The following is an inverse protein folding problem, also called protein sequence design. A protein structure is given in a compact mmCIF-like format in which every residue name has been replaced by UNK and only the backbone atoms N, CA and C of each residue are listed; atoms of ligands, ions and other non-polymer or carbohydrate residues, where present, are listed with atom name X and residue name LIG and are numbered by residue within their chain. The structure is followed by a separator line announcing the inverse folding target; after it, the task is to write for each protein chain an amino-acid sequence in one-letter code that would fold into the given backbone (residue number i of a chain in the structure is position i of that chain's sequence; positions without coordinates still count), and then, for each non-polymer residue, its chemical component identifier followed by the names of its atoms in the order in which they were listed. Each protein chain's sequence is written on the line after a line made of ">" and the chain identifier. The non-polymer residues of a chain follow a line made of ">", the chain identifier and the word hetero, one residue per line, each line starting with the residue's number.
data_IF_856321319446
#
_entry.id   IF_856321319446
#
_cell.length_a   1.000
_cell.length_b   1.000
_cell.length_c   1.000
_cell.angle_alpha   90.00
_cell.angle_beta   90.00
_cell.angle_gamma   90.00
#
_symmetry.space_group_name_H-M   'P 1'
#
loop_
_entity.id
_entity.type
_entity.pdbx_description
1 polymer ?
#
# COMPACT_ATOMS: atom_id res chain seq x y z
N UNK A 1 -1.42 -27.50 -10.70
CA UNK A 1 -2.65 -27.44 -11.33
C UNK A 1 -3.37 -25.85 -11.75
N UNK A 2 -3.20 -25.62 -13.86
CA UNK A 2 -3.61 -24.65 -13.89
C UNK A 2 -5.03 -24.38 -13.65
N UNK A 3 -5.53 -23.21 -13.44
CA UNK A 3 -7.23 -22.78 -13.24
C UNK A 3 -8.39 -23.03 -14.72
N UNK A 4 -9.00 -23.75 -14.55
CA UNK A 4 -9.85 -23.56 -15.91
C UNK A 4 -10.21 -22.22 -15.73
N UNK A 5 -10.71 -21.64 -17.41
CA UNK A 5 -11.26 -20.45 -17.86
C UNK A 5 -12.43 -20.06 -16.95
N UNK A 6 -13.31 -20.88 -16.57
CA UNK A 6 -14.42 -20.80 -15.59
C UNK A 6 -14.00 -20.50 -14.63
N UNK A 7 -13.05 -21.17 -13.84
CA UNK A 7 -12.59 -20.85 -12.70
C UNK A 7 -11.80 -19.17 -12.74
N UNK A 8 -11.12 -18.79 -13.51
CA UNK A 8 -10.93 -17.64 -13.57
C UNK A 8 -11.82 -16.71 -13.93
N UNK A 9 -12.84 -16.61 -14.86
CA UNK A 9 -14.01 -15.85 -13.88
C UNK A 9 -14.80 -15.74 -13.44
N UNK A 10 -14.91 -16.83 -12.66
CA UNK A 10 -15.96 -16.95 -11.56
C UNK A 10 -14.51 -16.17 -10.15
N UNK A 11 -13.64 -15.62 -10.34
CA UNK A 11 -12.41 -14.74 -9.49
C UNK A 11 -12.55 -13.62 -10.06
N UNK A 12 -13.50 -13.16 -11.38
CA UNK A 12 -13.20 -11.66 -11.79
C UNK A 12 -12.43 -11.45 -13.02
N UNK A 13 -11.58 -12.60 -13.58
CA UNK A 13 -10.86 -12.37 -14.79
C UNK A 13 -11.46 -11.84 -15.71
N UNK A 14 -11.08 -10.67 -16.47
CA UNK A 14 -11.75 -10.50 -17.66
C UNK A 14 -10.74 -10.11 -18.83
N UNK A 15 -10.52 -10.74 -19.96
CA UNK A 15 -9.48 -10.39 -20.86
C UNK A 15 -10.15 -9.25 -22.01
N UNK A 16 -9.20 -8.91 -22.68
CA UNK A 16 -8.94 -7.04 -23.12
C UNK A 16 -10.75 -7.08 -24.23
N UNK A 17 -10.98 -8.64 -25.23
CA UNK A 17 -12.37 -8.70 -25.43
C UNK A 17 -13.33 -8.80 -24.54
N UNK A 18 -13.21 -9.10 -23.53
CA UNK A 18 -14.73 -9.34 -22.71
C UNK A 18 -14.66 -7.60 -22.21
N UNK A 19 -13.48 -6.92 -21.90
CA UNK A 19 -13.61 -5.47 -21.76
C UNK A 19 -14.15 -4.37 -22.40
N UNK A 20 -13.97 -5.28 -23.79
CA UNK A 20 -13.78 -4.10 -25.03
C UNK A 20 -15.84 -3.40 -25.09
N UNK A 21 -16.47 -4.33 -24.77
CA UNK A 21 -18.21 -3.95 -25.01
C UNK A 21 -18.04 -2.93 -24.09
N UNK A 22 -17.49 -2.83 -23.04
CA UNK A 22 -18.02 -1.73 -21.84
C UNK A 22 -17.28 -0.22 -22.09
N UNK A 23 -16.21 -0.43 -22.89
CA UNK A 23 -15.50 1.35 -23.32
C UNK A 23 -16.36 2.16 -23.95
N UNK A 24 -17.43 1.91 -24.68
CA UNK A 24 -18.63 3.16 -24.76
C UNK A 24 -19.39 3.58 -23.75
N UNK A 25 -18.94 3.21 -22.57
CA UNK A 25 -20.05 3.24 -21.38
C UNK A 25 -19.70 4.79 -20.78
N UNK A 26 -20.61 5.47 -20.26
CA UNK A 26 -20.46 6.77 -19.52
C UNK A 26 -19.92 5.91 -18.09
N UNK A 27 -19.18 6.98 -17.80
CA UNK A 27 -19.01 7.05 -16.05
C UNK A 27 -19.90 6.36 -15.46
N UNK A 28 -21.45 7.22 -15.37
CA UNK A 28 -22.09 6.87 -14.84
C UNK A 28 -22.48 5.17 -15.18
N UNK A 29 -22.56 4.83 -15.67
CA UNK A 29 -23.12 3.43 -16.36
C UNK A 29 -21.88 2.44 -15.72
N UNK A 30 -20.69 2.99 -15.75
CA UNK A 30 -19.38 2.21 -15.34
C UNK A 30 -20.04 2.33 -13.80
N UNK A 31 -19.84 2.88 -13.16
CA UNK A 31 -20.01 3.21 -11.74
C UNK A 31 -21.83 2.18 -11.02
N UNK A 32 -22.27 2.19 -11.84
CA UNK A 32 -23.72 1.23 -11.63
C UNK A 32 -22.96 -0.31 -11.59
N UNK A 33 -21.94 -1.06 -13.11
CA UNK A 33 -21.67 -1.66 -13.09
C UNK A 33 -20.68 -2.36 -11.77
N UNK A 34 -20.47 -1.25 -10.81
CA UNK A 34 -19.49 -2.07 -10.39
C UNK A 34 -20.30 -2.78 -9.16
N UNK A 35 -21.73 -2.67 -9.16
CA UNK A 35 -22.37 -3.02 -8.63
C UNK A 35 -22.75 -4.90 -9.18
N UNK A 36 -22.73 -5.01 -10.34
CA UNK A 36 -23.17 -6.04 -11.11
C UNK A 36 -22.80 -7.58 -10.39
N UNK A 37 -24.01 -8.26 -11.03
CA UNK A 37 -23.46 -9.92 -10.49
C UNK A 37 -22.86 -10.37 -11.13
N UNK A 38 -21.82 -9.92 -12.40
CA UNK A 38 -20.95 -10.97 -12.88
C UNK A 38 -19.60 -9.91 -12.75
N UNK A 39 -18.89 -10.70 -11.83
CA UNK A 39 -17.37 -9.67 -11.81
C UNK A 39 -16.72 -9.84 -12.72
N UNK A 40 -16.91 -9.85 -13.95
CA UNK A 40 -16.17 -10.00 -15.28
C UNK A 40 -16.32 -8.45 -15.47
N UNK A 41 -17.52 -7.69 -15.29
CA UNK A 41 -18.61 -6.73 -15.76
C UNK A 41 -18.14 -5.86 -14.68
N UNK A 42 -18.12 -6.36 -13.61
CA UNK A 42 -17.07 -5.27 -12.41
C UNK A 42 -15.95 -5.24 -12.89
N UNK A 43 -15.17 -5.51 -12.91
CA UNK A 43 -13.48 -5.79 -13.10
C UNK A 43 -13.54 -4.59 -14.67
N UNK A 44 -14.16 -5.20 -15.74
CA UNK A 44 -14.03 -4.11 -16.65
C UNK A 44 -14.58 -2.82 -16.17
N UNK A 45 -15.40 -2.81 -15.28
CA UNK A 45 -15.98 -1.08 -14.89
C UNK A 45 -14.74 -0.66 -14.24
N UNK A 46 -14.08 -1.68 -13.43
CA UNK A 46 -13.22 -1.19 -12.45
C UNK A 46 -11.93 -0.19 -13.70
N UNK A 47 -11.83 -1.18 -14.26
CA UNK A 47 -10.70 -0.95 -15.44
C UNK A 47 -10.78 0.25 -16.09
N UNK A 48 -12.14 0.55 -16.49
CA UNK A 48 -12.16 1.31 -17.09
C UNK A 48 -12.92 2.75 -16.52
N UNK A 49 -13.07 2.73 -15.27
CA UNK A 49 -13.43 4.06 -14.67
C UNK A 49 -12.16 5.19 -14.53
N UNK A 50 -11.96 6.33 -14.98
CA UNK A 50 -11.26 7.35 -15.18
C UNK A 50 -11.63 7.92 -13.54
N UNK A 51 -10.17 8.22 -12.70
CA UNK A 51 -10.06 9.36 -11.66
C UNK A 51 -9.76 10.61 -12.26
N UNK A 52 -10.93 11.24 -12.66
CA UNK A 52 -10.77 12.74 -13.18
C UNK A 52 -10.59 13.71 -12.14
N UNK A 53 -10.00 15.14 -11.89
CA UNK A 53 -9.98 15.87 -10.92
C UNK A 53 -11.28 16.40 -10.38
N UNK A 54 -12.46 16.66 -10.84
CA UNK A 54 -13.59 17.21 -10.89
C UNK A 54 -14.28 15.91 -10.71
N UNK A 55 -14.30 14.64 -10.49
CA UNK A 55 -14.76 13.57 -10.04
C UNK A 55 -13.94 12.99 -8.96
N UNK A 56 -12.41 13.17 -9.01
CA UNK A 56 -12.01 12.08 -8.07
C UNK A 56 -12.34 11.60 -6.75
N UNK A 57 -12.43 12.36 -5.81
CA UNK A 57 -13.63 12.18 -4.46
C UNK A 57 -14.54 11.09 -4.67
N UNK A 58 -15.36 11.39 -5.77
CA UNK A 58 -16.71 10.55 -5.49
C UNK A 58 -16.29 9.21 -6.25
N UNK A 59 -15.50 9.26 -7.33
CA UNK A 59 -15.02 8.06 -7.89
C UNK A 59 -14.44 7.27 -6.85
N UNK A 60 -13.16 7.89 -6.20
CA UNK A 60 -12.07 7.33 -5.55
C UNK A 60 -13.49 6.67 -3.81
N UNK A 61 -14.57 7.04 -3.67
CA UNK A 61 -15.03 6.95 -2.90
C UNK A 61 -15.89 5.55 -2.76
N UNK A 62 -16.53 5.49 -4.00
CA UNK A 62 -17.36 4.44 -4.89
C UNK A 62 -16.16 3.53 -4.81
N UNK A 63 -15.07 3.52 -5.28
CA UNK A 63 -14.14 2.33 -5.33
C UNK A 63 -13.72 2.18 -4.43
N UNK A 64 -13.11 2.58 -3.35
CA UNK A 64 -12.93 1.81 -1.99
C UNK A 64 -14.05 1.42 -1.19
N UNK A 65 -15.41 1.84 -1.44
CA UNK A 65 -16.27 1.02 -0.55
C UNK A 65 -16.52 -0.55 -1.20
N UNK A 66 -16.30 -0.40 -2.47
CA UNK A 66 -16.51 -1.49 -3.47
C UNK A 66 -15.27 -2.44 -3.19
N UNK A 67 -14.14 -1.95 -2.87
CA UNK A 67 -13.20 -3.17 -2.76
C UNK A 67 -13.40 -3.41 -1.11
N UNK A 68 -14.02 -3.16 -0.33
CA UNK A 68 -14.08 -3.53 0.82
C UNK A 68 -14.90 -4.41 1.15
N UNK A 69 -16.08 -4.31 0.19
CA UNK A 69 -17.49 -5.65 -0.30
C UNK A 69 -16.83 -6.84 -0.85
N UNK A 70 -16.03 -6.76 -2.08
CA UNK A 70 -15.58 -7.34 -2.96
C UNK A 70 -14.66 -8.45 -2.59
N UNK A 71 -15.46 -9.72 -3.53
CA UNK A 71 -14.47 -11.01 -2.56
C UNK A 71 -13.71 -11.45 -4.31
N UNK A 72 -13.85 -11.05 -5.53
CA UNK A 72 -13.27 -11.94 -6.92
C UNK A 72 -11.87 -11.02 -6.71
N UNK A 73 -11.34 -12.22 -7.09
CA UNK A 73 -9.54 -11.34 -6.79
C UNK A 73 -9.03 -10.30 -7.77
N UNK A 74 -9.46 -10.67 -9.05
CA UNK A 74 -9.29 -9.82 -10.33
C UNK A 74 -9.88 -8.61 -10.19
N UNK A 75 -11.35 -8.49 -9.85
CA UNK A 75 -11.83 -7.45 -9.40
C UNK A 75 -11.60 -6.54 -8.54
N UNK A 76 -10.79 -7.36 -7.17
CA UNK A 76 -10.25 -5.81 -6.62
C UNK A 76 -8.92 -5.55 -7.22
N UNK A 77 -8.18 -6.31 -7.86
CA UNK A 77 -6.87 -5.56 -8.45
C UNK A 77 -7.15 -4.54 -9.27
N UNK A 78 -8.58 -4.52 -10.03
CA UNK A 78 -8.99 -4.11 -11.00
C UNK A 78 -9.19 -2.74 -10.24
N UNK A 79 -9.76 -2.65 -9.33
CA UNK A 79 -10.07 -0.90 -8.10
C UNK A 79 -8.94 -0.71 -7.55
N UNK A 80 -8.16 -1.57 -7.12
CA UNK A 80 -6.58 -1.23 -7.06
C UNK A 80 -5.40 -0.46 -7.75
N UNK A 81 -5.82 -1.23 -9.21
CA UNK A 81 -5.06 -0.17 -10.32
C UNK A 81 -5.61 0.90 -10.82
N UNK A 82 -6.84 1.22 -10.43
CA UNK A 82 -7.90 2.05 -11.00
C UNK A 82 -7.33 3.51 -9.72
N UNK A 83 -7.68 2.94 -8.70
CA UNK A 83 -7.08 3.98 -7.38
C UNK A 83 -5.98 4.48 -7.13
N UNK A 84 -5.04 3.60 -8.11
CA UNK A 84 -3.40 3.61 -7.84
C UNK A 84 -2.96 4.85 -9.00
N UNK A 85 -3.78 4.95 -9.86
CA UNK A 85 -3.69 6.16 -10.82
C UNK A 85 -4.14 7.83 -10.27
N UNK A 86 -4.66 7.98 -9.18
CA UNK A 86 -5.55 8.84 -8.32
C UNK A 86 -4.44 9.67 -7.96
N UNK A 87 -4.80 11.03 -7.63
CA UNK A 87 -3.64 11.91 -6.54
C UNK A 87 -3.83 12.04 -5.12
N UNK A 88 -3.83 13.20 -4.87
CA UNK A 88 -3.79 13.64 -2.86
C UNK A 88 -5.72 13.15 -2.44
N UNK A 89 -6.21 13.22 -3.19
CA UNK A 89 -7.91 13.14 -2.65
C UNK A 89 -8.25 11.33 -2.78
N UNK A 90 -7.54 10.99 -3.87
CA UNK A 90 -7.83 9.60 -3.63
C UNK A 90 -7.34 8.46 -2.61
N UNK A 91 -5.78 9.20 -2.40
CA UNK A 91 -5.00 9.03 -1.48
C UNK A 91 -6.06 9.17 0.21
N UNK A 92 -6.51 10.17 0.31
CA UNK A 92 -7.36 10.66 1.60
C UNK A 92 -8.55 9.49 1.22
N UNK A 93 -9.35 9.24 0.81
CA UNK A 93 -10.79 8.52 1.11
C UNK A 93 -10.08 6.94 0.97
N UNK A 94 -8.77 6.37 0.58
CA UNK A 94 -8.35 5.12 0.99
C UNK A 94 -8.04 5.14 2.49
N UNK A 95 -7.60 5.99 3.17
CA UNK A 95 -6.87 5.68 4.24
C UNK A 95 -7.54 5.86 5.44
N UNK A 96 -8.75 6.03 5.55
CA UNK A 96 -9.97 5.30 6.45
C UNK A 96 -9.90 3.98 6.47
N UNK A 97 -9.67 3.05 5.50
CA UNK A 97 -9.61 1.74 5.06
C UNK A 97 -8.28 1.06 5.39
N UNK A 98 -7.20 1.49 5.66
CA UNK A 98 -6.08 1.40 6.22
C UNK A 98 -6.23 0.52 7.82
N UNK A 99 -5.57 -1.17 6.86
CA UNK A 99 -6.09 -2.21 8.24
C UNK A 99 -6.99 -3.10 8.36
N UNK A 100 -7.99 -2.26 7.34
CA UNK A 100 -9.38 -2.66 7.67
C UNK A 100 -9.89 -3.80 6.60
N UNK A 101 -8.96 -4.17 5.37
CA UNK A 101 -9.90 -4.46 4.39
C UNK A 101 -8.83 -5.84 3.88
N UNK A 102 -9.65 -7.23 3.88
CA UNK A 102 -8.93 -8.44 4.29
C UNK A 102 -8.14 -8.66 5.79
N UNK A 103 -7.25 -9.67 5.71
CA UNK A 103 -7.23 -10.15 6.87
C UNK A 103 -5.45 -10.61 6.40
N UNK A 104 -4.90 -10.01 5.91
CA UNK A 104 -3.19 -10.43 5.70
C UNK A 104 -2.08 -9.87 6.59
N UNK A 105 -2.50 -8.69 7.53
CA UNK A 105 -1.74 -8.08 7.98
C UNK A 105 -1.01 -8.47 9.03
N UNK A 106 0.21 -8.00 9.53
CA UNK A 106 0.86 -8.20 10.62
C UNK A 106 -0.25 -8.13 11.74
N UNK A 107 -0.88 -9.00 12.85
CA UNK A 107 -1.13 -8.04 13.79
C UNK A 107 -0.05 -8.08 15.26
N UNK A 108 0.91 -9.45 14.71
CA UNK A 108 2.24 -9.53 15.40
C UNK A 108 3.37 -9.28 15.25
N UNK A 109 4.55 -9.32 15.68
CA UNK A 109 5.66 -9.52 15.01
C UNK A 109 5.81 -10.94 14.07
N UNK A 110 6.38 -10.98 13.49
CA UNK A 110 6.71 -12.35 12.37
C UNK A 110 7.35 -13.22 13.28
N UNK A 111 7.64 -14.40 12.65
CA UNK A 111 8.45 -15.36 13.36
C UNK A 111 9.90 -15.58 12.92
N UNK A 112 10.17 -14.38 11.51
CA UNK A 112 11.17 -14.01 11.07
C UNK A 112 10.96 -13.07 10.15
N UNK A 113 12.27 -12.42 10.09
CA UNK A 113 12.52 -11.30 9.38
C UNK A 113 12.65 -11.51 7.59
N UNK A 114 12.31 -10.43 6.85
CA UNK A 114 12.32 -10.51 5.16
C UNK A 114 13.63 -10.81 4.89
N UNK A 115 14.16 -12.17 3.70
CA UNK A 115 15.54 -12.32 3.40
C UNK A 115 15.29 -11.51 1.73
N UNK A 116 14.22 -10.87 1.70
CA UNK A 116 14.32 -9.63 0.26
C UNK A 116 15.64 -8.53 0.15
N UNK A 117 15.73 -8.80 -0.71
CA UNK A 117 17.16 -7.79 -1.27
C UNK A 117 16.38 -5.95 -1.68
N UNK A 118 15.25 -6.63 -2.30
CA UNK A 118 14.05 -5.57 -2.49
C UNK A 118 13.20 -4.82 -1.29
N UNK A 119 12.80 -3.83 -1.21
CA UNK A 119 11.97 -3.78 0.08
C UNK A 119 10.62 -4.57 0.07
N UNK A 120 10.34 -5.16 1.01
CA UNK A 120 8.82 -5.81 1.02
C UNK A 120 7.69 -4.98 0.42
N UNK A 121 6.59 -5.83 -0.12
CA UNK A 121 5.60 -5.32 -0.28
C UNK A 121 4.15 -5.41 0.74
N UNK A 122 3.81 -4.35 1.29
CA UNK A 122 2.42 -4.22 1.88
C UNK A 122 1.95 -5.60 1.97
N UNK A 123 0.99 -5.62 3.21
CA UNK A 123 0.23 -6.68 3.49
C UNK A 123 -1.04 -6.09 3.01
N UNK A 124 -0.91 -5.20 3.87
CA UNK A 124 -2.54 -4.59 3.60
C UNK A 124 -2.69 -4.07 1.95
N UNK A 125 -3.47 -4.32 2.03
CA UNK A 125 -4.35 -4.09 0.56
C UNK A 125 -4.00 -2.24 0.56
N UNK A 126 -4.67 -1.35 1.47
CA UNK A 126 -4.94 0.03 0.94
C UNK A 126 -3.33 0.32 0.88
N UNK A 127 -2.60 0.29 2.30
CA UNK A 127 -1.20 0.70 2.11
C UNK A 127 -0.33 0.07 0.83
N UNK A 128 -0.64 -1.22 0.15
CA UNK A 128 -0.19 -1.53 -0.97
C UNK A 128 -0.26 -0.76 -2.14
N UNK A 129 -1.68 -0.12 -2.10
CA UNK A 129 -1.96 0.58 -3.16
C UNK A 129 -1.60 2.05 -3.17
N UNK A 130 -1.70 2.65 -1.82
CA UNK A 130 -0.79 3.56 -1.46
C UNK A 130 0.64 3.94 -2.20
N UNK A 131 1.64 2.87 -1.87
CA UNK A 131 2.70 2.71 -2.02
C UNK A 131 2.51 2.88 -3.53
N UNK A 132 1.81 2.96 -4.50
CA UNK A 132 1.86 2.76 -5.84
C UNK A 132 1.40 3.84 -6.58
N UNK A 133 0.93 4.47 -5.45
CA UNK A 133 0.79 5.85 -5.93
C UNK A 133 1.81 6.85 -6.58
N UNK A 134 1.39 7.87 -7.95
CA UNK A 134 2.26 8.82 -8.06
C UNK A 134 3.03 9.91 -6.47
N UNK A 135 4.35 9.80 -6.77
CA UNK A 135 5.06 10.31 -5.77
C UNK A 135 4.67 11.62 -5.04
N UNK A 136 3.66 12.47 -5.56
CA UNK A 136 2.89 13.96 -4.93
C UNK A 136 1.72 13.16 -3.74
N UNK A 137 1.64 11.91 -3.63
CA UNK A 137 0.83 11.55 -2.49
C UNK A 137 1.54 11.61 -1.31
N UNK A 138 3.09 11.66 -1.12
CA UNK A 138 3.84 11.24 -0.52
C UNK A 138 3.41 12.28 1.10
N UNK A 139 3.52 13.34 0.70
CA UNK A 139 3.07 14.36 2.02
C UNK A 139 1.49 13.89 2.90
N UNK A 140 0.91 13.49 1.88
CA UNK A 140 -0.41 12.84 2.74
C UNK A 140 0.19 11.60 3.88
N UNK A 141 1.18 10.62 2.99
CA UNK A 141 1.02 9.05 3.54
C UNK A 141 1.77 9.83 5.03
N UNK A 142 2.72 10.74 5.07
CA UNK A 142 3.41 11.38 6.30
C UNK A 142 2.68 11.92 7.12
N UNK A 143 1.35 12.64 6.78
CA UNK A 143 0.58 13.01 7.95
C UNK A 143 -0.28 12.12 8.43
N UNK A 144 -0.24 10.58 7.92
CA UNK A 144 -0.81 9.51 9.06
C UNK A 144 0.05 9.66 9.99
N UNK A 145 1.52 9.39 9.25
CA UNK A 145 2.90 9.19 10.36
C UNK A 145 2.64 9.99 11.50
N UNK A 146 2.22 11.33 11.46
CA UNK A 146 1.86 12.13 12.70
C UNK A 146 0.97 11.82 12.80
N UNK A 147 -0.27 11.25 13.62
CA UNK A 147 -1.35 10.94 13.49
C UNK A 147 -1.45 9.92 14.88
N UNK A 148 -2.54 9.65 15.74
CA UNK A 148 -2.47 9.11 16.67
C UNK A 148 -3.13 7.59 16.77
N UNK A 149 -2.97 7.23 15.38
CA UNK A 149 -4.47 5.75 15.09
C UNK A 149 -2.83 5.01 15.00
N UNK A 150 -2.68 4.22 15.94
CA UNK A 150 -1.89 3.11 15.71
C UNK A 150 -1.77 2.02 14.90
N UNK A 151 -2.97 1.83 14.60
CA UNK A 151 -3.68 0.65 13.34
C UNK A 151 -3.04 0.97 11.79
N UNK A 152 -3.53 2.56 11.58
CA UNK A 152 -2.85 2.75 10.53
C UNK A 152 -1.60 3.37 10.27
N UNK A 153 -1.25 4.01 11.58
CA UNK A 153 0.36 4.06 11.05
C UNK A 153 1.36 2.88 10.78
N UNK A 154 0.57 2.01 11.78
CA UNK A 154 1.42 0.65 11.67
C UNK A 154 1.10 0.04 9.72
N UNK A 155 0.23 0.05 8.77
CA UNK A 155 0.28 0.21 7.59
C UNK A 155 0.71 1.05 6.83
N UNK A 156 0.63 1.98 7.10
CA UNK A 156 0.86 3.09 6.68
C UNK A 156 2.43 3.28 6.25
N UNK A 157 3.07 2.98 7.25
CA UNK A 157 4.42 2.80 7.39
C UNK A 157 5.28 1.95 6.00
N UNK A 158 4.72 0.77 5.72
CA UNK A 158 5.03 -0.34 4.89
C UNK A 158 4.79 0.46 3.42
N UNK A 159 3.72 1.90 3.39
CA UNK A 159 3.89 2.17 2.06
C UNK A 159 4.73 3.31 1.82
N UNK A 160 4.75 4.19 3.26
CA UNK A 160 5.71 5.22 3.27
C UNK A 160 7.44 4.71 2.66
N UNK A 161 8.03 3.72 3.63
CA UNK A 161 9.30 3.07 3.04
C UNK A 161 9.40 2.50 1.66
N UNK A 162 7.98 1.76 1.42
CA UNK A 162 8.09 1.26 -0.08
C UNK A 162 8.16 2.45 -1.07
N UNK A 163 7.85 3.45 -0.80
CA UNK A 163 7.14 4.65 -1.79
C UNK A 163 8.95 5.37 -2.02
N UNK A 164 9.42 5.51 -0.54
CA UNK A 164 11.20 6.45 -0.60
C UNK A 164 11.78 5.67 -1.16
N UNK A 165 11.54 4.19 -0.87
CA UNK A 165 12.93 3.37 -1.50
C UNK A 165 12.40 3.07 -3.17
N UNK A 166 11.61 3.15 -3.72
CA UNK A 166 11.22 3.86 -4.95
C UNK A 166 11.77 4.53 -5.92
N UNK A 167 11.02 5.52 -4.92
CA UNK A 167 11.77 6.91 -5.31
C UNK A 167 12.65 8.17 -4.83
N UNK A 168 13.64 7.71 -4.96
CA UNK A 168 14.48 8.32 -4.30
C UNK A 168 15.02 9.83 -3.93
N UNK A 169 13.66 11.11 -4.66
CA UNK A 169 13.69 12.21 -4.12
C UNK A 169 12.94 12.59 -3.35
N UNK A 170 11.86 11.50 -2.40
CA UNK A 170 11.41 11.41 -1.20
C UNK A 170 12.14 10.83 -0.12
N UNK A 171 13.37 10.29 -0.68
CA UNK A 171 14.27 10.06 0.67
C UNK A 171 15.38 11.14 1.43
N UNK A 172 14.41 11.98 1.72
CA UNK A 172 14.77 13.22 1.94
C UNK A 172 15.02 13.35 3.95
N UNK A 173 16.03 14.18 4.31
CA UNK A 173 16.29 13.97 6.07
C UNK A 173 14.85 14.75 6.52
N UNK A 174 14.48 15.20 5.87
CA UNK A 174 13.05 16.14 6.34
C UNK A 174 11.81 14.43 6.49
N UNK A 175 11.88 13.72 5.56
CA UNK A 175 10.90 13.13 5.45
C UNK A 175 11.37 11.71 6.60
N UNK A 176 12.25 11.64 6.72
CA UNK A 176 13.32 10.54 7.17
C UNK A 176 13.01 11.51 9.15
N UNK A 177 12.97 12.33 9.36
CA UNK A 177 12.63 12.98 10.67
C UNK A 177 10.90 12.82 11.26
N UNK A 178 10.11 12.36 10.44
CA UNK A 178 8.71 12.13 10.17
C UNK A 178 8.99 10.90 10.55
N UNK A 179 9.65 9.87 10.29
CA UNK A 179 9.52 8.50 11.15
C UNK A 179 10.68 8.27 12.22
N UNK A 180 11.31 9.03 12.72
CA UNK A 180 12.07 8.85 13.87
C UNK A 180 11.18 9.87 14.75
N UNK A 181 10.53 10.81 14.75
CA UNK A 181 9.51 11.32 15.68
C UNK A 181 8.34 10.01 15.78
N UNK A 182 8.36 9.64 15.07
CA UNK A 182 6.99 8.29 15.04
C UNK A 182 7.26 7.15 16.54
N UNK A 183 9.00 7.02 15.84
CA UNK A 183 9.56 5.72 16.89
C UNK A 183 9.54 6.58 18.40
N UNK A 184 9.96 7.78 18.80
CA UNK A 184 9.94 8.05 20.07
C UNK A 184 8.67 8.43 20.39
N UNK A 185 7.25 8.12 19.53
CA UNK A 185 6.52 8.05 20.49
C UNK A 185 6.27 6.83 20.68
N UNK A 186 6.38 5.92 20.08
CA UNK A 186 6.07 4.69 20.32
C UNK A 186 7.27 3.87 20.36
N UNK A 187 8.06 3.87 21.70
CA UNK A 187 8.90 3.56 22.16
C UNK A 187 9.18 2.15 22.76
N UNK A 188 7.53 1.54 23.00
CA UNK A 188 7.48 -0.02 23.48
C UNK A 188 6.24 -0.73 22.27
N UNK A 189 6.08 0.11 21.12
CA UNK A 189 4.87 -0.81 20.37
C UNK A 189 5.94 -1.65 19.05
N UNK A 190 6.22 -2.85 19.57
CA UNK A 190 7.03 -3.70 18.96
C UNK A 190 7.16 -3.98 17.07
N UNK A 191 5.40 -4.05 17.02
CA UNK A 191 5.29 -4.18 15.66
C UNK A 191 5.62 -2.63 15.06
N UNK A 192 5.22 -1.70 15.11
CA UNK A 192 5.45 -0.19 15.00
C UNK A 192 6.94 0.11 14.21
N UNK A 193 7.59 -0.78 15.63
CA UNK A 193 8.81 -0.50 15.94
C UNK A 193 9.40 -1.16 14.63
N UNK A 194 9.56 -2.80 14.30
CA UNK A 194 9.48 -3.61 13.35
C UNK A 194 9.45 -2.98 11.66
N UNK A 195 8.43 -2.52 11.41
CA UNK A 195 8.13 -2.16 10.46
C UNK A 195 8.76 -0.60 10.27
N UNK A 196 9.06 0.13 11.07
CA UNK A 196 9.68 1.31 11.08
C UNK A 196 11.25 1.08 10.66
N UNK A 197 11.34 0.02 11.14
CA UNK A 197 13.31 -0.55 10.89
C UNK A 197 13.37 -1.30 9.52
N UNK A 198 12.00 -1.43 9.07
CA UNK A 198 12.05 -2.25 7.53
C UNK A 198 12.00 -0.40 6.90
N UNK A 199 11.09 0.23 6.82
CA UNK A 199 11.06 1.60 6.75
C UNK A 199 12.30 2.71 6.88
N UNK A 200 13.09 2.43 7.32
CA UNK A 200 14.55 3.27 7.80
C UNK A 200 14.89 3.11 6.22
N UNK A 201 15.05 1.57 5.72
CA UNK A 201 16.45 0.96 4.85
C UNK A 201 15.60 2.05 3.42
N UNK A 202 14.81 2.53 3.82
CA UNK A 202 14.40 3.33 2.55
C UNK A 202 15.12 4.99 2.53
N UNK A 203 15.55 5.21 3.79
CA UNK A 203 16.60 6.94 3.81
C UNK A 203 17.87 6.57 4.51
N UNK A 204 19.01 6.63 3.02
CA UNK A 204 19.81 6.38 3.66
C UNK A 204 21.20 7.17 3.91
N UNK A 205 20.72 7.56 5.18
CA UNK A 205 21.55 8.71 6.13
C UNK A 205 22.04 8.24 6.86
N UNK A 206 23.35 9.48 7.90
CA UNK A 206 24.34 8.55 8.48
C UNK A 206 23.74 8.12 9.78
N UNK A 207 22.22 9.22 10.55
CA UNK A 207 21.07 9.11 11.05
C UNK A 207 21.15 7.88 11.16
N UNK A 208 20.29 7.42 9.80
CA UNK A 208 19.43 6.65 9.83
C UNK A 208 20.41 4.86 10.26
N UNK A 209 21.99 5.05 9.82
CA UNK A 209 22.45 3.74 9.57
C UNK A 209 23.05 4.04 11.03
N UNK A 210 23.78 4.73 12.10
CA UNK A 210 24.08 4.66 13.25
C UNK A 210 22.44 4.22 14.39
N UNK A 211 21.41 4.73 13.73
CA UNK A 211 20.17 4.02 14.33
C UNK A 211 19.74 2.60 14.21
N UNK A 212 19.86 2.20 12.86
CA UNK A 212 19.90 0.94 12.72
C UNK A 212 21.01 -0.65 13.01
N UNK A 213 22.38 0.16 13.59
CA UNK A 213 23.43 -0.29 14.14
C UNK A 213 22.75 -0.67 15.73
N UNK A 214 21.87 0.72 16.04
CA UNK A 214 21.73 0.44 17.86
C UNK A 214 20.75 -0.94 17.96
N UNK A 215 19.55 -1.12 17.12
CA UNK A 215 18.88 -2.01 17.25
C UNK A 215 19.88 -3.25 16.44
N UNK A 216 20.27 -3.25 15.90
CA UNK A 216 21.45 -4.19 15.58
C UNK A 216 22.15 -5.05 16.34
N UNK A 217 22.45 -4.58 17.61
CA UNK A 217 22.85 -5.26 18.27
C UNK A 217 22.32 -6.24 19.61
N UNK A 218 21.04 -5.75 19.26
CA UNK A 218 20.07 -6.56 20.13
C UNK A 218 20.12 -7.98 19.65
N UNK A 219 19.53 -9.31 20.29
CA UNK A 219 19.35 -10.34 20.44
C UNK A 219 17.82 -10.64 20.21
N UNK A 220 17.08 -10.03 19.22
CA UNK A 220 15.83 -10.16 18.99
C UNK A 220 15.69 -10.02 17.96
N UNK A 221 14.09 -10.02 17.43
CA UNK A 221 13.85 -9.72 15.85
C UNK A 221 13.75 -8.39 15.33
N UNK A 222 13.53 -7.68 16.53
CA UNK A 222 13.98 -5.77 16.01
C UNK A 222 15.39 -5.87 15.51
N UNK A 223 16.53 -6.25 16.39
CA UNK A 223 17.43 -6.61 15.59
C UNK A 223 18.26 -7.38 14.42
N UNK A 224 17.35 -8.39 14.45
CA UNK A 224 17.47 -8.78 13.17
C UNK A 224 17.25 -8.74 11.92
N UNK A 225 15.92 -7.48 12.08
CA UNK A 225 15.36 -6.73 11.13
C UNK A 225 16.13 -5.45 10.83
N UNK A 226 17.19 -5.13 11.79
CA UNK A 226 17.73 -3.86 11.48
C UNK A 226 19.13 -4.27 10.91
N UNK A 227 19.43 -5.51 11.15
CA UNK A 227 20.48 -6.03 10.45
C UNK A 227 19.88 -6.48 8.46
N UNK A 228 18.75 -7.00 8.94
CA UNK A 228 18.36 -6.99 7.19
C UNK A 228 17.99 -5.61 6.54
N UNK A 229 17.95 -4.31 7.13
CA UNK A 229 17.48 -3.31 6.72
C UNK A 229 18.77 -2.78 6.09
N UNK A 230 20.21 -2.71 7.23
CA UNK A 230 21.42 -2.36 6.75
C UNK A 230 21.51 -2.95 5.09
N UNK A 231 21.87 -4.38 5.18
CA UNK A 231 21.87 -4.99 3.56
C UNK A 231 20.91 -4.41 2.81
N UNK A 232 20.09 -3.92 2.97
CA UNK A 232 19.59 -3.25 1.93
C UNK A 232 19.43 -1.73 1.73
N UNK A 233 20.25 -1.40 2.57
CA UNK A 233 20.84 0.44 2.49
C UNK A 233 22.13 -0.09 1.75
N UNK A 234 22.78 -0.73 1.74
CA UNK A 234 23.71 -0.87 0.61
C UNK A 234 23.58 -1.27 -0.72
N UNK A 235 22.53 -1.96 -0.79
CA UNK A 235 21.92 -2.40 -2.48
C UNK A 235 21.61 -0.58 -3.33
N UNK A 236 21.05 0.17 -2.67
CA UNK A 236 20.82 1.27 -3.06
C UNK A 236 22.21 2.82 -3.53
N UNK A 237 23.34 1.55 -2.95
CA UNK A 237 24.83 2.67 -3.43
C UNK A 237 25.19 1.99 -4.67
#
# INVERSE_FOLDING_TARGET
>A
MKSSQEQLRSRGYATPEEIRPYREKSQNELLELLNDKNAVARTAAASLLKIEPETEIQIAAVLVRRLSAEKCLYTRLAICEAMEKGGRETALQMIPFLGKIGGNQHKSLPDRVSQKKSYPLPRDIIARSLAKMPPGVFPVLLQVLQGDDAEKICEILDAVGFMAFYHPELSTPEHAKVVFAMMERYPSHELLLWKAIQCLCAFPLQKTERLLQKFAAQNNLLGEEAKSSLKRFDSKR
#
